data_IF_918597244990
#
_entry.id   IF_918597244990
#
_cell.length_a   1.000
_cell.length_b   1.000
_cell.length_c   1.000
_cell.angle_alpha   90.00
_cell.angle_beta   90.00
_cell.angle_gamma   90.00
#
_symmetry.space_group_name_H-M   'P 1'
#
loop_
_entity.id
_entity.type
_entity.pdbx_description
1 polymer ?
#
# COMPACT_ATOMS: atom_id res chain seq x y z
N UNK A 1 37.20 -69.85 -27.14
CA UNK A 1 37.62 -69.82 -25.79
C UNK A 1 37.63 -68.60 -24.65
N UNK A 2 36.79 -68.86 -23.56
CA UNK A 2 36.98 -68.24 -22.93
C UNK A 2 37.96 -68.16 -22.02
N UNK A 3 38.52 -66.84 -21.71
CA UNK A 3 39.21 -66.07 -20.12
C UNK A 3 38.92 -64.40 -20.42
N UNK A 4 38.58 -63.59 -19.65
CA UNK A 4 38.80 -64.04 -17.94
C UNK A 4 39.26 -62.98 -17.21
N UNK A 5 38.72 -61.95 -16.78
CA UNK A 5 39.07 -60.64 -15.16
C UNK A 5 40.41 -59.90 -16.01
N UNK A 6 40.02 -58.56 -15.61
CA UNK A 6 40.04 -58.43 -14.18
C UNK A 6 39.70 -56.37 -14.12
N UNK A 7 38.71 -55.80 -12.96
CA UNK A 7 38.87 -54.30 -12.65
C UNK A 7 39.87 -54.24 -11.38
N UNK A 8 40.22 -52.94 -11.39
CA UNK A 8 39.50 -51.82 -11.10
C UNK A 8 40.34 -50.43 -11.14
N UNK A 9 39.64 -49.63 -11.23
CA UNK A 9 39.90 -47.91 -11.11
C UNK A 9 38.98 -47.11 -11.13
N UNK A 10 38.55 -46.42 -10.09
CA UNK A 10 38.05 -45.15 -10.11
C UNK A 10 38.60 -43.95 -10.87
N UNK A 11 37.93 -42.85 -10.82
CA UNK A 11 37.96 -41.13 -11.09
C UNK A 11 36.71 -40.26 -11.37
N UNK A 12 36.71 -40.09 -10.09
CA UNK A 12 35.86 -38.59 -10.31
C UNK A 12 34.74 -38.50 -10.68
N UNK A 13 33.67 -38.29 -9.86
CA UNK A 13 32.28 -37.69 -10.35
C UNK A 13 32.84 -35.81 -10.09
N UNK A 14 32.87 -35.62 -11.35
CA UNK A 14 33.02 -34.24 -11.18
C UNK A 14 31.60 -33.34 -11.89
N UNK A 15 30.84 -33.12 -10.54
CA UNK A 15 29.41 -32.46 -10.69
C UNK A 15 29.71 -30.80 -10.13
N UNK A 16 30.12 -30.37 -11.50
CA UNK A 16 30.37 -28.80 -11.77
C UNK A 16 28.86 -28.41 -11.83
N UNK A 17 28.45 -28.23 -10.59
CA UNK A 17 27.29 -27.10 -9.97
C UNK A 17 28.02 -25.77 -10.06
N UNK A 18 27.34 -25.57 -11.66
CA UNK A 18 27.44 -24.30 -11.78
C UNK A 18 26.29 -23.57 -11.22
N UNK A 19 26.65 -23.20 -9.90
CA UNK A 19 26.04 -22.26 -8.82
C UNK A 19 26.21 -20.79 -9.29
N UNK A 20 25.18 -21.02 -10.98
CA UNK A 20 24.63 -19.60 -11.58
C UNK A 20 23.90 -18.18 -10.31
N UNK A 21 24.19 -17.92 -9.35
CA UNK A 21 23.89 -17.30 -8.87
C UNK A 21 23.56 -15.78 -9.78
N UNK A 22 22.71 -15.69 -10.36
CA UNK A 22 22.16 -15.02 -11.53
C UNK A 22 21.92 -13.86 -9.89
N UNK A 23 22.74 -12.69 -9.51
CA UNK A 23 21.83 -11.55 -8.99
C UNK A 23 20.98 -10.79 -10.29
N UNK A 24 19.74 -10.85 -9.20
CA UNK A 24 19.04 -10.21 -10.41
C UNK A 24 18.96 -9.10 -9.69
N UNK A 25 19.05 -7.95 -10.92
CA UNK A 25 19.36 -6.52 -9.93
C UNK A 25 17.62 -6.57 -9.57
N UNK A 26 18.29 -6.15 -8.06
CA UNK A 26 17.03 -6.25 -7.42
C UNK A 26 16.44 -4.47 -8.09
N UNK A 27 15.62 -3.91 -8.77
CA UNK A 27 15.26 -2.91 -9.54
C UNK A 27 14.41 -2.18 -8.29
N UNK A 28 15.19 -1.49 -7.46
CA UNK A 28 14.83 -0.56 -6.11
C UNK A 28 13.54 0.42 -6.62
N UNK A 29 12.74 0.36 -6.41
CA UNK A 29 11.64 1.37 -6.90
C UNK A 29 11.76 2.30 -5.64
N UNK A 30 12.11 3.64 -6.38
CA UNK A 30 11.97 4.61 -5.57
C UNK A 30 10.59 5.10 -4.70
N UNK A 31 10.55 4.96 -3.97
CA UNK A 31 9.49 5.07 -2.68
C UNK A 31 10.02 5.83 -1.01
N UNK A 32 9.09 6.55 -0.92
CA UNK A 32 9.49 7.45 0.33
C UNK A 32 7.95 7.51 0.97
N UNK A 33 7.75 7.75 2.16
CA UNK A 33 6.85 8.21 2.89
C UNK A 33 6.43 9.48 3.66
N UNK A 34 5.67 9.64 3.47
CA UNK A 34 4.90 11.46 3.79
C UNK A 34 3.98 10.98 5.14
N UNK A 35 4.56 11.69 6.43
CA UNK A 35 3.36 12.17 7.57
C UNK A 35 2.73 13.54 7.49
N UNK A 36 1.78 14.03 6.18
CA UNK A 36 1.18 14.60 5.73
C UNK A 36 -0.19 13.82 5.49
N UNK A 37 -1.29 14.91 5.66
CA UNK A 37 -2.26 14.56 4.91
C UNK A 37 -2.62 14.56 3.15
N UNK A 38 -3.49 13.82 2.88
CA UNK A 38 -3.23 13.34 1.77
C UNK A 38 -3.45 14.24 0.95
N UNK A 39 -4.45 15.05 1.00
CA UNK A 39 -4.83 16.24 0.40
C UNK A 39 -3.91 16.87 0.04
N UNK A 40 -3.00 17.44 1.35
CA UNK A 40 -1.62 17.95 1.14
C UNK A 40 -0.91 17.33 -0.09
N UNK A 41 -0.54 16.26 -0.28
CA UNK A 41 0.40 15.22 -0.95
C UNK A 41 0.14 15.46 -1.82
N UNK A 42 -1.04 15.43 -2.61
CA UNK A 42 -1.93 15.40 -3.54
C UNK A 42 -1.23 16.77 -4.21
N UNK A 43 -1.85 17.65 -3.78
CA UNK A 43 -1.89 18.93 -4.29
C UNK A 43 -0.75 19.59 -4.61
N UNK A 44 0.46 19.17 -3.69
CA UNK A 44 1.79 19.43 -3.81
C UNK A 44 2.19 18.48 -4.98
N UNK A 45 2.20 17.23 -5.05
CA UNK A 45 2.45 16.61 -6.27
C UNK A 45 2.18 17.19 -7.40
N UNK A 46 0.75 17.53 -7.45
CA UNK A 46 0.24 18.08 -9.01
C UNK A 46 1.23 19.36 -9.40
N UNK A 47 1.23 20.10 -8.40
CA UNK A 47 2.16 21.47 -8.19
C UNK A 47 3.57 21.39 -8.51
N UNK A 48 3.92 20.16 -8.18
CA UNK A 48 5.22 20.30 -8.08
C UNK A 48 6.05 20.21 -9.58
N UNK A 49 5.14 18.66 -9.94
CA UNK A 49 5.23 18.49 -11.46
C UNK A 49 4.55 19.60 -12.51
N UNK A 50 3.19 19.95 -12.47
CA UNK A 50 3.00 20.98 -13.62
C UNK A 50 3.60 22.10 -13.34
N UNK A 51 3.75 22.89 -12.36
CA UNK A 51 3.92 24.28 -11.45
C UNK A 51 5.48 24.49 -11.65
N UNK A 52 6.20 24.16 -10.95
CA UNK A 52 7.30 24.22 -10.35
C UNK A 52 8.75 23.63 -11.48
N UNK A 53 8.41 22.35 -12.17
CA UNK A 53 8.60 21.70 -12.83
C UNK A 53 8.85 21.70 -14.81
N UNK A 54 6.92 22.27 -14.51
CA UNK A 54 6.57 22.65 -16.04
C UNK A 54 6.29 21.42 -17.03
N UNK A 55 6.23 20.06 -16.24
CA UNK A 55 6.01 18.54 -17.02
C UNK A 55 4.50 18.90 -17.28
N UNK A 56 4.53 18.13 -18.51
CA UNK A 56 3.06 17.53 -18.75
C UNK A 56 2.30 16.57 -17.83
N UNK A 57 1.12 17.49 -17.54
CA UNK A 57 0.33 16.27 -17.20
C UNK A 57 -0.49 15.42 -17.99
N UNK A 58 -0.43 14.11 -18.18
CA UNK A 58 -1.28 13.34 -19.20
C UNK A 58 -2.55 13.22 -18.69
N UNK A 59 -2.36 12.29 -17.57
CA UNK A 59 -4.07 11.75 -16.74
C UNK A 59 -3.69 11.89 -14.93
N UNK A 60 -4.50 12.27 -14.41
CA UNK A 60 -4.53 12.39 -13.11
C UNK A 60 -5.79 11.83 -12.49
N UNK A 61 -5.97 10.74 -11.62
CA UNK A 61 -7.09 9.99 -10.69
C UNK A 61 -6.32 10.72 -8.94
N UNK A 62 -7.48 11.59 -8.44
CA UNK A 62 -7.06 12.32 -6.69
C UNK A 62 -7.97 10.79 -6.31
N UNK A 63 -8.87 9.95 -6.35
CA UNK A 63 -8.73 9.14 -6.03
C UNK A 63 -8.47 7.43 -5.69
N UNK A 64 -7.80 7.41 -6.70
CA UNK A 64 -6.95 6.19 -7.26
C UNK A 64 -5.62 6.75 -6.96
N UNK A 65 -5.11 7.84 -7.11
CA UNK A 65 -3.99 8.81 -6.38
C UNK A 65 -2.82 8.38 -7.60
N UNK A 66 -3.15 8.41 -8.71
CA UNK A 66 -1.83 8.09 -9.59
C UNK A 66 -2.12 9.76 -10.52
N UNK A 67 -0.70 9.78 -11.01
CA UNK A 67 -0.66 11.09 -11.77
C UNK A 67 0.49 10.33 -13.04
N UNK A 68 0.38 10.51 -14.28
CA UNK A 68 0.90 10.59 -15.66
C UNK A 68 1.66 11.41 -15.98
N UNK A 69 2.89 11.81 -16.10
CA UNK A 69 3.36 13.23 -16.89
C UNK A 69 4.46 12.90 -17.39
N UNK A 70 4.90 14.05 -18.30
CA UNK A 70 6.07 13.58 -18.92
C UNK A 70 6.90 14.24 -18.82
N UNK A 71 7.82 13.81 -18.23
CA UNK A 71 9.11 14.39 -17.66
C UNK A 71 10.60 14.68 -18.93
N UNK A 72 10.84 15.77 -18.50
CA UNK A 72 11.74 16.78 -19.31
C UNK A 72 13.08 16.44 -19.05
N UNK A 73 14.24 16.31 -19.83
CA UNK A 73 15.37 16.25 -19.40
C UNK A 73 15.97 17.59 -19.17
N UNK A 74 17.15 17.88 -19.09
CA UNK A 74 17.49 18.87 -18.19
C UNK A 74 18.22 19.92 -19.34
N UNK A 75 17.68 19.62 -20.85
CA UNK A 75 18.09 20.04 -21.96
C UNK A 75 16.46 21.04 -22.49
N UNK A 76 15.69 19.95 -21.85
CA UNK A 76 14.48 20.10 -22.58
C UNK A 76 14.29 19.41 -24.00
N UNK A 77 15.15 18.82 -24.52
CA UNK A 77 15.25 18.12 -25.99
C UNK A 77 14.36 16.70 -26.10
N UNK A 78 14.28 15.65 -25.07
CA UNK A 78 13.67 14.66 -24.67
C UNK A 78 12.41 14.88 -23.69
N UNK A 79 11.48 14.21 -24.15
CA UNK A 79 10.37 14.10 -22.91
C UNK A 79 9.58 12.11 -22.76
N UNK A 80 10.06 12.30 -21.78
CA UNK A 80 10.14 10.06 -21.07
C UNK A 80 8.89 10.54 -20.34
N UNK A 81 8.06 9.42 -20.71
CA UNK A 81 6.93 9.10 -19.66
C UNK A 81 7.54 8.77 -18.25
N UNK A 82 6.68 9.32 -17.25
CA UNK A 82 6.82 9.31 -15.81
C UNK A 82 5.00 9.22 -15.35
N UNK A 83 5.53 8.43 -14.24
CA UNK A 83 4.27 7.99 -13.09
C UNK A 83 4.14 8.42 -11.88
N UNK A 84 4.03 8.89 -11.04
CA UNK A 84 3.48 9.09 -9.44
C UNK A 84 2.49 8.25 -8.88
N UNK A 85 2.66 7.27 -7.86
CA UNK A 85 1.31 6.57 -7.02
C UNK A 85 1.42 7.54 -5.71
N UNK A 86 0.21 7.58 -5.36
CA UNK A 86 0.11 7.94 -3.71
C UNK A 86 -0.78 7.16 -3.16
N UNK A 87 -0.14 6.30 -2.23
CA UNK A 87 -1.05 5.21 -1.70
C UNK A 87 -1.21 6.01 0.26
N UNK A 88 -2.64 5.71 0.80
CA UNK A 88 -2.39 6.14 1.76
C UNK A 88 -2.54 4.48 2.81
N UNK A 89 -1.75 4.95 3.57
CA UNK A 89 -0.90 3.81 4.54
C UNK A 89 -0.99 4.39 5.71
N UNK A 90 -1.57 2.69 6.49
CA UNK A 90 -1.15 3.35 8.07
C UNK A 90 -0.07 2.37 8.83
N UNK A 91 1.38 3.50 9.09
CA UNK A 91 2.25 2.91 9.74
C UNK A 91 2.21 2.82 11.02
N UNK A 92 2.89 2.72 11.92
CA UNK A 92 3.09 2.71 13.54
C UNK A 92 1.72 3.40 13.99
N UNK A 93 0.64 2.90 13.64
CA UNK A 93 -0.92 3.66 13.67
C UNK A 93 -1.15 5.35 13.59
N UNK A 94 -0.36 5.99 11.74
CA UNK A 94 -0.50 6.91 11.98
C UNK A 94 -0.46 6.84 10.39
N UNK A 95 -1.72 7.66 9.77
CA UNK A 95 -1.93 7.97 8.43
C UNK A 95 -0.47 8.40 7.76
N UNK A 96 -0.38 7.69 6.69
CA UNK A 96 0.68 8.79 6.31
C UNK A 96 0.61 8.13 4.71
N UNK A 97 1.19 9.04 3.72
CA UNK A 97 1.32 8.60 2.00
C UNK A 97 2.57 7.72 1.88
N UNK A 98 2.62 7.10 1.34
CA UNK A 98 3.56 6.15 0.33
C UNK A 98 3.28 7.12 -1.01
N UNK A 99 4.61 7.42 -1.65
CA UNK A 99 5.15 8.28 -2.43
C UNK A 99 6.17 7.79 -3.55
N UNK A 100 5.56 7.05 -4.73
CA UNK A 100 6.30 5.89 -5.75
C UNK A 100 6.65 6.88 -6.84
N UNK A 101 7.43 7.21 -7.40
CA UNK A 101 8.00 7.91 -8.00
C UNK A 101 8.59 6.75 -9.85
N UNK A 102 8.18 6.77 -10.89
CA UNK A 102 8.64 6.16 -11.87
C UNK A 102 8.84 6.74 -13.21
N UNK A 103 9.98 6.32 -13.73
CA UNK A 103 10.69 7.29 -15.31
C UNK A 103 11.28 6.17 -15.92
N UNK A 104 10.73 4.86 -15.97
CA UNK A 104 11.45 3.54 -17.03
C UNK A 104 12.60 3.96 -17.86
N UNK A 105 12.79 4.84 -18.58
CA UNK A 105 13.73 5.29 -19.34
C UNK A 105 14.94 5.86 -18.67
N UNK A 106 14.38 6.81 -17.29
CA UNK A 106 15.37 7.63 -16.83
C UNK A 106 16.11 6.85 -15.88
N UNK A 107 17.11 7.02 -15.26
CA UNK A 107 18.00 6.27 -14.44
C UNK A 107 17.30 6.74 -12.79
N UNK A 108 17.43 5.93 -11.71
CA UNK A 108 16.11 5.90 -10.27
C UNK A 108 16.80 7.42 -9.89
N UNK A 109 18.31 7.93 -9.71
CA UNK A 109 18.91 9.02 -9.24
C UNK A 109 17.21 10.24 -9.50
N UNK A 110 16.65 10.20 -10.51
CA UNK A 110 15.93 11.00 -11.12
C UNK A 110 14.80 11.17 -10.13
N UNK A 111 14.08 9.62 -10.09
CA UNK A 111 13.02 9.21 -9.49
C UNK A 111 13.27 10.13 -7.87
N UNK A 112 14.20 9.69 -7.56
CA UNK A 112 15.19 10.02 -5.74
C UNK A 112 14.66 11.53 -6.01
N UNK A 113 15.60 12.53 -7.00
CA UNK A 113 15.51 13.51 -7.08
C UNK A 113 14.11 14.68 -6.84
N UNK A 114 12.92 14.10 -7.43
CA UNK A 114 11.56 14.44 -7.39
C UNK A 114 10.82 14.12 -6.36
N UNK A 115 11.60 12.51 -5.50
CA UNK A 115 11.04 12.47 -4.67
C UNK A 115 11.35 13.53 -3.29
N UNK A 116 12.57 13.76 -3.31
CA UNK A 116 13.21 14.59 -1.98
C UNK A 116 13.09 16.11 -2.55
N UNK A 117 12.04 16.85 -3.50
CA UNK A 117 12.22 17.98 -3.97
C UNK A 117 10.56 18.23 -3.32
N UNK A 118 9.71 17.06 -3.49
CA UNK A 118 8.33 16.46 -3.10
C UNK A 118 8.54 16.66 -1.82
N UNK A 119 9.46 16.09 -0.97
CA UNK A 119 9.87 16.50 0.81
C UNK A 119 9.95 18.09 1.20
N UNK A 120 10.51 18.37 0.44
CA UNK A 120 11.15 19.59 0.68
C UNK A 120 9.94 20.82 0.54
N UNK A 121 9.34 20.53 -0.62
CA UNK A 121 8.49 21.40 -1.24
C UNK A 121 6.93 21.13 0.33
N UNK A 122 6.97 19.98 0.64
CA UNK A 122 6.33 19.63 2.15
C UNK A 122 6.36 20.42 3.12
N UNK A 123 7.61 20.73 3.47
CA UNK A 123 8.16 21.24 4.69
C UNK A 123 8.32 22.32 4.63
N UNK A 124 8.47 23.24 3.24
CA UNK A 124 8.38 25.02 2.49
C UNK A 124 6.72 24.89 3.08
N UNK A 125 5.89 24.32 2.24
CA UNK A 125 4.32 24.71 2.05
C UNK A 125 3.89 24.36 4.13
N UNK A 126 3.92 23.71 4.19
CA UNK A 126 3.00 22.94 5.33
C UNK A 126 3.98 22.58 7.10
N UNK A 127 5.34 22.83 7.02
CA UNK A 127 6.70 22.91 7.81
C UNK A 127 6.59 21.46 8.29
N UNK A 128 7.48 21.23 9.15
CA UNK A 128 7.33 19.71 9.90
C UNK A 128 6.10 18.47 9.88
N UNK A 129 6.79 17.40 9.54
CA UNK A 129 5.95 16.35 9.15
C UNK A 129 5.43 16.14 10.61
N UNK A 130 4.07 15.48 10.76
CA UNK A 130 3.55 14.93 11.93
C UNK A 130 4.30 13.76 12.56
N UNK A 131 5.07 14.29 14.40
CA UNK A 131 5.68 13.24 14.82
C UNK A 131 5.16 12.11 14.57
N UNK A 132 6.46 11.02 14.57
CA UNK A 132 6.01 9.66 14.96
C UNK A 132 5.28 9.46 15.96
N UNK A 133 4.09 8.73 15.91
CA UNK A 133 3.52 8.07 17.37
C UNK A 133 4.31 7.21 18.04
N UNK A 134 4.33 7.41 19.76
CA UNK A 134 5.28 6.81 20.55
C UNK A 134 5.36 5.29 20.51
N UNK A 135 6.51 4.72 20.64
CA UNK A 135 5.89 2.93 20.47
C UNK A 135 5.05 2.46 22.21
N UNK A 136 4.19 1.67 21.15
CA UNK A 136 3.61 0.97 22.08
C UNK A 136 3.80 -0.15 23.53
N UNK A 137 3.58 0.60 24.78
CA UNK A 137 4.35 -0.41 25.95
C UNK A 137 3.81 -1.92 25.39
N UNK A 138 4.73 -2.86 26.04
CA UNK A 138 4.56 -4.20 25.71
C UNK A 138 3.65 -3.81 26.89
N UNK A 139 2.48 -5.25 26.30
CA UNK A 139 1.36 -4.65 27.48
C UNK A 139 2.06 -5.74 28.59
N UNK A 140 2.10 -5.54 29.92
CA UNK A 140 1.92 -6.13 31.33
C UNK A 140 1.89 -7.14 31.40
N UNK A 141 2.73 -7.90 31.43
CA UNK A 141 2.21 -9.46 31.25
C UNK A 141 1.14 -10.05 32.75
N UNK A 142 -0.11 -9.46 32.94
CA UNK A 142 -0.73 -10.44 34.00
C UNK A 142 -0.15 -11.18 34.84
N UNK A 143 -0.29 -11.44 35.96
CA UNK A 143 0.48 -11.44 37.32
C UNK A 143 -0.64 -13.38 36.78
N UNK A 144 0.50 -14.56 37.32
CA UNK A 144 -0.08 -15.36 37.28
C UNK A 144 -1.70 -16.28 38.04
N UNK A 145 -2.54 -16.08 37.62
CA UNK A 145 -4.13 -16.49 37.83
C UNK A 145 -3.69 -17.27 39.64
N UNK A 146 -4.10 -17.23 40.56
CA UNK A 146 -4.23 -18.20 41.71
C UNK A 146 -5.41 -18.71 41.32
N UNK A 147 -5.34 -20.18 42.03
CA UNK A 147 -5.99 -21.69 41.57
C UNK A 147 -7.29 -21.06 41.83
N UNK A 148 -7.95 -21.93 40.96
CA UNK A 148 -9.28 -21.89 41.07
C UNK A 148 -9.87 -23.30 42.14
N UNK A 149 -10.45 -23.52 43.33
CA UNK A 149 -10.99 -24.20 44.09
C UNK A 149 -12.30 -24.56 43.81
N UNK A 150 -12.19 -25.98 43.67
CA UNK A 150 -13.52 -26.90 43.26
C UNK A 150 -14.60 -27.23 44.70
N UNK A 151 -15.64 -27.21 44.98
CA UNK A 151 -16.45 -28.12 44.78
C UNK A 151 -18.15 -27.44 45.10
N UNK A 152 -18.92 -28.04 45.21
CA UNK A 152 -19.92 -28.56 43.97
C UNK A 152 -21.59 -28.75 44.64
N UNK A 153 -22.53 -28.73 43.43
CA UNK A 153 -23.88 -29.05 43.79
C UNK A 153 -24.95 -28.58 44.59
N UNK A 154 -26.13 -28.32 44.18
CA UNK A 154 -26.81 -29.24 43.53
C UNK A 154 -28.50 -28.15 43.50
N UNK A 155 -28.70 -28.40 42.16
CA UNK A 155 -30.26 -28.95 41.43
C UNK A 155 -31.16 -28.17 41.41
N UNK A 156 -32.64 -28.55 40.63
CA UNK A 156 -33.25 -27.81 39.76
C UNK A 156 -34.62 -27.42 39.66
N UNK A 157 -35.11 -26.60 38.97
CA UNK A 157 -36.30 -26.73 38.66
C UNK A 157 -36.96 -26.53 36.94
N UNK A 158 -37.22 -27.05 36.45
CA UNK A 158 -38.08 -27.26 35.25
C UNK A 158 -39.07 -26.47 35.48
N UNK A 159 -39.15 -25.43 34.53
CA UNK A 159 -39.65 -25.58 33.10
C UNK A 159 -40.82 -24.65 32.74
N UNK A 160 -40.89 -23.84 31.44
CA UNK A 160 -42.60 -23.99 31.25
C UNK A 160 -42.53 -23.27 29.94
N UNK A 161 -42.31 -23.72 28.77
CA UNK A 161 -42.98 -23.26 27.75
C UNK A 161 -43.55 -21.91 27.04
N UNK A 162 -43.16 -21.90 25.58
CA UNK A 162 -44.12 -21.06 24.53
C UNK A 162 -43.09 -20.22 23.84
N UNK A 163 -42.23 -20.44 23.12
CA UNK A 163 -42.49 -19.90 21.38
C UNK A 163 -43.44 -19.97 20.80
N UNK A 164 -43.13 -19.18 19.52
CA UNK A 164 -43.04 -17.97 19.04
C UNK A 164 -44.29 -17.03 17.86
N UNK A 165 -44.91 -15.78 18.36
CA UNK A 165 -45.05 -15.19 17.22
C UNK A 165 -45.15 -14.03 17.03
N UNK A 166 -45.30 -13.04 16.30
CA UNK A 166 -45.51 -13.35 14.51
C UNK A 166 -45.00 -11.62 14.19
N UNK A 167 -44.35 -11.54 13.04
CA UNK A 167 -44.28 -10.21 12.93
C UNK A 167 -45.31 -9.35 12.26
N UNK A 168 -45.66 -8.17 11.79
CA UNK A 168 -46.61 -7.53 10.98
C UNK A 168 -45.14 -6.13 10.39
N UNK A 169 -45.19 -6.54 9.30
CA UNK A 169 -45.62 -5.65 7.80
C UNK A 169 -46.30 -4.51 7.82
N UNK A 170 -45.15 -4.24 6.83
CA UNK A 170 -45.12 -2.96 5.77
C UNK A 170 -46.76 -2.85 5.68
N UNK A 171 -47.65 -2.07 4.87
CA UNK A 171 -47.32 -1.49 3.53
C UNK A 171 -47.58 0.10 3.99
N UNK A 172 -46.51 0.97 3.57
CA UNK A 172 -46.21 2.24 2.93
C UNK A 172 -46.12 2.61 1.76
N UNK A 173 -47.59 2.97 1.65
CA UNK A 173 -47.70 3.38 -0.46
C UNK A 173 -46.80 4.79 -0.71
N UNK A 174 -46.16 3.73 -2.08
CA UNK A 174 -46.64 5.37 -3.62
C UNK A 174 -47.85 5.26 -3.55
N UNK A 175 -47.71 6.88 -4.56
CA UNK A 175 -47.83 7.40 -5.52
C UNK A 175 -47.45 8.02 -6.29
N UNK A 176 -47.43 8.12 -7.56
CA UNK A 176 -46.91 8.51 -8.35
C UNK A 176 -47.38 9.68 -8.40
N UNK A 177 -46.44 10.91 -9.39
CA UNK A 177 -47.28 11.88 -10.20
C UNK A 177 -45.53 11.94 -11.15
N UNK A 178 -45.30 11.76 -12.07
CA UNK A 178 -45.54 12.54 -13.60
C UNK A 178 -44.42 13.71 -13.56
N UNK A 179 -43.75 13.63 -14.84
CA UNK A 179 -43.36 14.35 -16.02
C UNK A 179 -44.01 16.37 -16.31
N UNK A 180 -43.38 16.96 -16.61
CA UNK A 180 -42.34 17.06 -17.60
C UNK A 180 -41.88 18.18 -17.76
N UNK A 181 -40.81 18.41 -18.54
CA UNK A 181 -40.25 19.67 -19.23
C UNK A 181 -40.27 21.59 -18.47
N UNK A 182 -38.94 21.49 -18.91
CA UNK A 182 -39.13 23.11 -19.76
C UNK A 182 -37.65 23.38 -20.33
N UNK A 183 -37.50 23.45 -21.46
CA UNK A 183 -36.19 23.98 -22.68
C UNK A 183 -36.68 25.14 -22.77
N UNK A 184 -36.02 26.63 -22.33
CA UNK A 184 -35.61 27.16 -22.94
C UNK A 184 -34.74 28.13 -21.71
N UNK A 185 -33.77 29.04 -22.25
CA UNK A 185 -33.47 29.98 -23.80
C UNK A 185 -31.83 30.21 -23.58
#
# INVERSE_FOLDING_TARGET
MRTGTALPGACVALAVLVMSLGSTPAAARTDGTLAYPYDQVWTSTVRLIRIDYGYAIREKDKDDGYVLFEYKDARGERTYKGSVQLARVTERDQKVVKVIFEIPEMPSYIESMLLDKLKQKMRDEYGEPLPPPPPKKPPAQAPPGDKPGKKPADKPDEGKDRAPAEAPAEPGARPSASSPTDASR
#
